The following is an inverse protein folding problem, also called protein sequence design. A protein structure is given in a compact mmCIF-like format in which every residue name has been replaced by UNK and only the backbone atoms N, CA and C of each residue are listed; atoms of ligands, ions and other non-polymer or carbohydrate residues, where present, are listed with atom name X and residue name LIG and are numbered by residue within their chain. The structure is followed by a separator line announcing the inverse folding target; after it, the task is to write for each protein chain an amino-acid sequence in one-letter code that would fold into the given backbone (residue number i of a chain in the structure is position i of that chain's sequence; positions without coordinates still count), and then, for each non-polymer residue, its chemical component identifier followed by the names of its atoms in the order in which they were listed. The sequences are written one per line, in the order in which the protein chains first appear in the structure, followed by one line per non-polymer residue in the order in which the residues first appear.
data_IF_425752044621
#
_entry.id   IF_425752044621
#
_cell.length_a   1.000
_cell.length_b   1.000
_cell.length_c   1.000
_cell.angle_alpha   90.00
_cell.angle_beta   90.00
_cell.angle_gamma   90.00
#
_symmetry.space_group_name_H-M   'P 1'
#
loop_
_entity.id
_entity.type
_entity.pdbx_description
1 polymer ?
#
# COMPACT_ATOMS: atom_id res chain seq x y z
N UNK A 1 -13.32 8.11 -5.02
CA UNK A 1 -12.97 8.25 -3.53
C UNK A 1 -11.51 8.46 -3.15
N UNK A 2 -11.08 8.99 -2.25
CA UNK A 2 -9.59 8.92 -1.93
C UNK A 2 -9.33 8.50 -0.52
N UNK A 3 -8.61 7.72 0.36
CA UNK A 3 -8.43 7.26 1.65
C UNK A 3 -6.86 6.55 1.73
N UNK A 4 -6.46 7.21 2.72
CA UNK A 4 -5.14 7.03 3.38
C UNK A 4 -5.14 6.71 4.61
N UNK A 5 -3.84 5.65 4.50
CA UNK A 5 -3.70 4.65 5.81
C UNK A 5 -2.11 5.26 6.15
N UNK A 6 -1.75 5.81 7.15
CA UNK A 6 -0.33 5.78 7.97
C UNK A 6 0.42 4.89 8.66
N UNK A 7 1.35 4.51 8.99
CA UNK A 7 1.62 4.11 10.20
C UNK A 7 3.02 3.85 10.37
N UNK A 8 3.85 3.39 11.70
CA UNK A 8 5.02 4.38 11.60
C UNK A 8 5.52 2.45 12.95
N UNK A 9 6.94 2.20 12.51
CA UNK A 9 7.06 0.89 12.83
C UNK A 9 8.59 1.02 12.97
N UNK A 10 8.76 0.38 14.04
CA UNK A 10 10.51 -0.50 13.50
C UNK A 10 10.59 -1.41 12.71
N UNK A 11 9.46 -2.21 12.17
CA UNK A 11 9.67 -3.10 11.57
C UNK A 11 8.87 -3.07 10.38
N UNK A 12 9.08 -3.98 9.76
CA UNK A 12 8.23 -3.90 8.46
C UNK A 12 6.83 -3.96 8.31
N UNK A 13 6.67 -2.77 8.11
CA UNK A 13 4.73 -1.63 8.13
C UNK A 13 3.69 -2.28 6.75
N UNK A 14 4.90 -2.72 6.11
CA UNK A 14 3.69 -2.93 4.56
C UNK A 14 3.04 -3.97 4.64
N UNK A 15 2.74 -4.69 5.37
CA UNK A 15 1.63 -5.75 5.08
C UNK A 15 0.39 -5.24 6.00
N UNK A 16 0.56 -4.05 7.14
CA UNK A 16 -0.19 -3.28 7.73
C UNK A 16 -0.95 -2.43 7.08
N UNK A 17 0.19 -1.86 6.19
CA UNK A 17 -0.57 -0.35 5.49
C UNK A 17 -1.11 -1.19 4.19
N UNK A 18 -1.02 -2.19 3.18
CA UNK A 18 -1.88 -2.74 2.27
C UNK A 18 -2.69 -3.50 2.86
N UNK A 19 -3.04 -4.07 4.26
CA UNK A 19 -4.07 -4.55 4.83
C UNK A 19 -5.37 -3.16 4.63
N UNK A 20 -4.88 -1.78 5.75
CA UNK A 20 -4.97 -1.12 5.61
C UNK A 20 -6.26 -0.52 4.48
N UNK A 21 -5.37 -0.50 3.50
CA UNK A 21 -5.67 -0.49 1.83
C UNK A 21 -6.78 -0.73 1.51
N UNK A 22 -6.51 -2.06 1.86
CA UNK A 22 -7.86 -2.72 1.70
C UNK A 22 -9.36 -2.81 2.40
N UNK A 23 -8.81 -2.59 3.53
CA UNK A 23 -10.07 -2.19 3.93
C UNK A 23 -11.06 -0.93 4.06
N UNK A 24 -9.75 -0.03 3.13
CA UNK A 24 -10.88 1.32 2.54
C UNK A 24 -11.32 1.00 1.39
N UNK A 25 -10.53 -0.37 0.99
CA UNK A 25 -11.49 -0.51 -1.04
C UNK A 25 -12.58 -0.52 -1.30
N UNK A 26 -13.73 -1.14 -0.56
CA UNK A 26 -15.19 -0.38 -0.54
C UNK A 26 -15.66 0.90 -0.83
N UNK A 27 -14.83 2.16 -0.60
CA UNK A 27 -14.83 3.04 -1.30
C UNK A 27 -14.71 3.47 -2.92
N UNK A 28 -14.15 2.58 -3.59
CA UNK A 28 -14.17 2.36 -4.97
C UNK A 28 -12.89 3.38 -5.32
N UNK A 29 -11.25 2.99 -5.47
CA UNK A 29 -10.10 3.50 -5.70
C UNK A 29 -10.10 2.29 -7.16
N UNK A 30 -9.33 3.99 -8.00
CA UNK A 30 -9.47 3.72 -9.33
C UNK A 30 -7.96 2.91 -9.55
N UNK A 31 -6.93 3.54 -8.40
CA UNK A 31 -5.63 3.53 -8.09
C UNK A 31 -5.38 3.11 -6.37
N UNK A 32 -4.11 2.38 -6.12
CA UNK A 32 -3.46 2.33 -4.73
C UNK A 32 -2.23 2.56 -5.66
N UNK A 33 -1.38 2.76 -3.57
CA UNK A 33 -0.09 3.00 -3.61
C UNK A 33 0.66 2.63 -2.74
N UNK A 34 1.53 2.19 -2.51
CA UNK A 34 2.61 2.18 -0.56
C UNK A 34 3.88 2.95 -0.94
N UNK A 35 4.12 3.65 0.05
CA UNK A 35 5.04 4.69 0.21
C UNK A 35 5.80 3.70 1.82
N UNK A 36 7.16 3.61 1.62
CA UNK A 36 8.03 2.94 2.50
C UNK A 36 9.50 3.45 2.37
N UNK A 37 9.77 3.99 4.21
CA UNK A 37 11.38 4.02 4.23
C UNK A 37 12.12 2.97 4.59
N UNK A 38 12.98 2.95 3.81
CA UNK A 38 13.75 1.73 4.14
C UNK A 38 14.86 1.73 3.43
N UNK A 39 16.38 2.54 4.30
CA UNK A 39 17.38 1.95 3.57
C UNK A 39 17.16 3.39 2.02
N UNK A 40 16.36 4.35 2.13
CA UNK A 40 15.82 5.03 1.54
C UNK A 40 14.22 5.13 1.00
N UNK A 41 13.36 6.08 0.21
CA UNK A 41 12.73 5.98 -0.11
C UNK A 41 12.26 4.63 -1.03
N UNK A 42 11.26 4.19 -0.85
CA UNK A 42 10.59 2.84 -1.67
C UNK A 42 8.93 2.80 -1.83
N UNK A 43 8.80 2.96 -3.24
CA UNK A 43 7.29 2.92 -3.61
C UNK A 43 6.98 2.03 -4.61
N UNK A 44 5.61 1.49 -4.18
CA UNK A 44 4.84 0.82 -5.04
C UNK A 44 3.60 1.34 -5.60
N UNK A 45 3.58 1.23 -6.97
CA UNK A 45 2.00 2.03 -7.38
C UNK A 45 1.47 1.39 -8.24
N UNK A 46 -0.21 1.31 -7.98
CA UNK A 46 -1.00 0.19 -9.59
C UNK A 46 -1.92 1.60 -9.64
N UNK A 47 -2.23 1.12 -10.71
CA UNK A 47 -3.45 1.78 -11.22
C UNK A 47 -4.61 0.81 -11.31
N UNK A 48 -4.68 -0.49 -10.94
CA UNK A 48 -5.75 -1.49 -10.24
C UNK A 48 -6.37 -1.48 -9.07
N UNK A 49 -6.74 -2.88 -8.73
CA UNK A 49 -7.35 -3.18 -8.01
C UNK A 49 -6.17 -3.07 -6.63
N UNK A 50 -6.19 -3.23 -5.02
CA UNK A 50 -5.30 -3.47 -4.10
C UNK A 50 -4.83 -4.52 -4.29
N UNK A 51 -5.73 -5.80 -4.49
CA UNK A 51 -4.86 -7.07 -5.14
C UNK A 51 -3.20 -7.22 -6.05
N UNK A 52 -3.10 -6.05 -7.04
CA UNK A 52 -2.55 -6.29 -7.73
C UNK A 52 -1.00 -5.73 -6.58
N UNK A 53 -1.58 -4.48 -6.17
CA UNK A 53 -0.71 -3.66 -5.23
C UNK A 53 0.29 -5.10 -4.46
N UNK A 54 -0.33 -5.73 -3.59
CA UNK A 54 0.10 -6.48 -3.00
C UNK A 54 1.22 -7.66 -3.78
N UNK A 55 1.11 -8.26 -5.18
CA UNK A 55 1.68 -8.97 -5.78
C UNK A 55 3.10 -8.14 -6.19
N UNK A 56 3.10 -6.86 -6.55
CA UNK A 56 4.27 -6.27 -6.89
C UNK A 56 5.30 -5.87 -5.79
N UNK A 57 4.43 -5.48 -4.42
CA UNK A 57 5.03 -5.23 -3.48
C UNK A 57 5.59 -6.55 -2.83
N UNK A 58 5.43 -7.97 -3.01
CA UNK A 58 5.48 -9.09 -2.30
C UNK A 58 7.22 -9.52 -3.66
N UNK A 59 7.29 -9.11 -4.52
CA UNK A 59 7.82 -9.07 -5.64
C UNK A 59 9.48 -8.26 -5.50
N UNK A 60 9.22 -7.34 -5.02
CA UNK A 60 10.35 -6.21 -4.94
C UNK A 60 11.50 -6.56 -3.25
#
# INVERSE_FOLDING_TARGET
MCGIVGAVSTRNIVPVLVQGLQRLEYRGYDSCGVAVWADGLKRARSTSRVAELIAQVQSD
#
